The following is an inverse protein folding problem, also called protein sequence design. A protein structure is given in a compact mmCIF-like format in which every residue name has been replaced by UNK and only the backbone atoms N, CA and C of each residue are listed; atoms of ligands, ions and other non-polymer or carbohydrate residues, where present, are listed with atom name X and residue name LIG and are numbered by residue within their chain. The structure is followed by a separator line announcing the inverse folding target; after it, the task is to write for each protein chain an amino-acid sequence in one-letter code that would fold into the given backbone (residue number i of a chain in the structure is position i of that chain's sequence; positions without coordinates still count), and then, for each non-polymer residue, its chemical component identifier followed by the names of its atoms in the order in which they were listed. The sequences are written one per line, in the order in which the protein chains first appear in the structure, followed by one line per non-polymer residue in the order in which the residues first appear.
data_IF_429342427234
#
_entry.id   IF_429342427234
#
_cell.length_a   1.000
_cell.length_b   1.000
_cell.length_c   1.000
_cell.angle_alpha   90.00
_cell.angle_beta   90.00
_cell.angle_gamma   90.00
#
_symmetry.space_group_name_H-M   'P 1'
#
loop_
_entity.id
_entity.type
_entity.pdbx_description
1 polymer ?
#
# COMPACT_ATOMS: atom_id res chain seq x y z
N UNK A 1 -9.11 -13.70 7.99
CA UNK A 1 -8.31 -13.03 8.69
C UNK A 1 -7.35 -12.48 8.07
N UNK A 2 -7.00 -12.82 6.76
CA UNK A 2 -6.08 -12.44 6.16
C UNK A 2 -5.55 -11.00 5.56
N UNK A 3 -6.96 -10.66 5.24
CA UNK A 3 -7.37 -8.96 4.78
C UNK A 3 -7.02 -8.08 6.24
N UNK A 4 -7.53 -8.21 7.27
CA UNK A 4 -7.42 -7.58 8.34
C UNK A 4 -5.89 -7.26 8.49
N UNK A 5 -4.65 -8.05 8.66
CA UNK A 5 -3.56 -8.43 8.64
C UNK A 5 -2.77 -7.44 7.93
N UNK A 6 -3.32 -7.70 6.19
CA UNK A 6 -2.67 -6.86 4.96
C UNK A 6 -3.50 -5.49 5.46
N UNK A 7 -4.43 -5.54 6.11
CA UNK A 7 -4.76 -3.76 6.20
C UNK A 7 -4.00 -3.28 7.32
N UNK A 8 -3.79 -4.02 8.27
CA UNK A 8 -2.59 -3.35 9.29
C UNK A 8 -1.56 -3.23 8.89
N UNK A 9 -0.68 -3.86 8.25
CA UNK A 9 0.53 -3.40 7.28
C UNK A 9 0.39 -2.76 6.79
N UNK A 10 -0.60 -1.87 5.86
CA UNK A 10 -0.57 -0.80 5.39
C UNK A 10 -1.38 0.38 6.17
N UNK A 11 -1.80 0.51 6.59
CA UNK A 11 -1.93 1.19 8.15
C UNK A 11 -0.84 1.38 9.14
N UNK A 12 0.41 0.86 8.99
CA UNK A 12 1.66 1.18 9.83
C UNK A 12 2.57 1.77 8.56
N UNK A 13 2.25 1.62 7.39
CA UNK A 13 3.11 2.11 6.48
C UNK A 13 2.79 3.32 6.05
N UNK A 14 1.35 3.61 6.17
CA UNK A 14 0.89 5.20 6.54
C UNK A 14 1.20 5.84 7.37
N UNK A 15 1.44 5.53 8.77
CA UNK A 15 1.73 6.36 9.92
C UNK A 15 3.52 6.58 9.62
N UNK A 16 3.98 5.26 8.95
CA UNK A 16 5.18 5.75 8.80
C UNK A 16 6.04 6.99 7.46
N UNK A 17 4.55 7.07 6.30
CA UNK A 17 5.10 7.88 5.53
C UNK A 17 5.56 7.05 4.61
N UNK A 18 5.45 5.46 4.39
CA UNK A 18 6.54 5.19 3.46
C UNK A 18 5.08 4.33 2.53
N UNK A 19 5.52 3.87 1.37
CA UNK A 19 4.84 2.96 0.07
C UNK A 19 5.45 1.83 0.32
N UNK A 20 4.11 0.93 1.02
CA UNK A 20 4.65 -0.33 1.16
C UNK A 20 4.37 -1.61 0.05
N UNK A 21 5.41 -2.41 -0.59
CA UNK A 21 4.47 -3.61 -0.85
C UNK A 21 4.88 -4.94 -0.46
N UNK A 22 3.78 -5.78 -0.56
CA UNK A 22 4.44 -7.35 -0.02
C UNK A 22 5.74 -7.55 -0.71
N UNK A 23 5.88 -7.92 0.85
CA UNK A 23 7.44 -9.19 0.18
C UNK A 23 6.66 -10.14 -0.64
N UNK A 24 8.11 -10.64 -1.77
CA UNK A 24 8.05 -11.78 -2.92
C UNK A 24 8.86 -12.71 -2.09
N UNK A 25 8.31 -13.77 -2.28
CA UNK A 25 7.47 -14.67 -2.82
C UNK A 25 5.46 -14.97 -2.24
N UNK A 26 4.57 -14.17 -2.48
CA UNK A 26 3.42 -14.00 -2.13
C UNK A 26 2.89 -15.33 -2.75
N UNK A 27 1.99 -16.10 -1.22
CA UNK A 27 1.34 -17.46 -1.43
C UNK A 27 0.40 -17.64 -2.48
N UNK A 28 0.12 -17.99 -3.29
CA UNK A 28 -1.54 -17.96 -3.89
C UNK A 28 -2.86 -17.46 -3.26
N UNK A 29 -3.34 -17.86 -1.99
CA UNK A 29 -4.36 -17.09 -1.25
C UNK A 29 -3.95 -15.68 -0.59
N UNK A 30 -2.51 -15.22 -0.59
CA UNK A 30 -1.93 -14.50 -0.47
C UNK A 30 -1.98 -13.37 -1.45
N UNK A 31 -2.49 -13.50 -2.64
CA UNK A 31 -2.02 -12.70 -4.10
C UNK A 31 -3.64 -12.06 -4.43
N UNK A 32 -4.73 -13.61 -3.89
CA UNK A 32 -5.83 -13.25 -3.76
C UNK A 32 -6.47 -12.17 -2.98
N UNK A 33 -5.76 -12.58 -1.40
CA UNK A 33 -6.13 -11.53 -0.36
C UNK A 33 -5.64 -9.93 -0.76
N UNK A 34 -4.82 -9.63 -1.56
CA UNK A 34 -4.06 -8.92 -1.46
C UNK A 34 -4.77 -7.78 -2.46
N UNK A 35 -5.02 -8.45 -3.90
CA UNK A 35 -5.93 -8.17 -5.23
C UNK A 35 -7.30 -8.00 -4.54
N UNK A 36 -7.99 -8.29 -3.16
CA UNK A 36 -9.27 -8.53 -2.47
C UNK A 36 -9.38 -6.59 -1.99
N UNK A 37 -8.20 -7.00 -1.67
CA UNK A 37 -8.04 -5.83 -0.52
C UNK A 37 -7.87 -4.38 -1.00
N UNK A 38 -7.01 -4.06 -2.34
CA UNK A 38 -6.91 -3.15 -2.90
C UNK A 38 -8.38 -2.84 -3.92
N UNK A 39 -8.16 -3.54 -4.20
CA UNK A 39 -9.80 -3.67 -5.34
C UNK A 39 -10.76 -2.84 -4.50
N UNK A 40 -10.93 -2.93 -3.31
CA UNK A 40 -11.57 -3.03 -2.67
C UNK A 40 -10.99 -1.37 -1.99
N UNK A 41 -10.02 -0.94 -1.63
CA UNK A 41 -9.76 0.67 -1.08
C UNK A 41 -9.26 1.28 -2.38
N UNK A 42 -9.16 0.85 -3.63
CA UNK A 42 -9.46 1.79 -4.87
C UNK A 42 -11.03 2.04 -5.27
N UNK A 43 -11.79 0.85 -4.73
CA UNK A 43 -13.06 1.64 -5.37
C UNK A 43 -13.71 2.48 -4.41
N UNK A 44 -13.98 2.34 -2.80
CA UNK A 44 -13.94 3.32 -1.89
C UNK A 44 -13.41 4.73 -2.08
N UNK A 45 -12.33 5.01 -2.26
CA UNK A 45 -11.59 5.98 -2.92
C UNK A 45 -12.38 6.42 -4.30
N UNK A 46 -12.02 5.95 -5.10
CA UNK A 46 -12.78 5.98 -6.60
C UNK A 46 -14.46 6.57 -6.46
N UNK A 47 -15.23 5.97 -5.74
CA UNK A 47 -16.76 5.96 -5.40
C UNK A 47 -16.49 7.62 -4.64
N UNK A 48 -16.06 7.74 -3.61
CA UNK A 48 -16.15 9.17 -2.76
C UNK A 48 -15.18 10.35 -3.61
N UNK A 49 -14.82 9.85 -4.87
CA UNK A 49 -13.82 10.97 -5.69
C UNK A 49 -14.34 11.39 -6.69
N UNK A 50 -14.82 12.87 -6.22
CA UNK A 50 -15.69 13.67 -7.47
C UNK A 50 -14.14 14.60 -8.14
N UNK A 51 -13.47 13.89 -9.14
CA UNK A 51 -12.71 14.30 -10.73
C UNK A 51 -11.58 13.15 -10.85
N UNK A 52 -10.58 13.98 -11.26
CA UNK A 52 -9.69 13.36 -12.35
C UNK A 52 -8.74 12.82 -10.85
N UNK A 53 -9.21 11.62 -10.54
CA UNK A 53 -7.05 11.14 -9.52
C UNK A 53 -6.73 10.63 -10.44
N UNK A 54 -5.17 10.72 -10.44
CA UNK A 54 -3.99 10.37 -10.79
C UNK A 54 -3.15 9.29 -9.88
N UNK A 55 -2.18 7.91 -10.71
CA UNK A 55 -1.56 6.99 -10.30
C UNK A 55 -0.96 8.11 -8.62
N UNK A 56 -0.34 8.64 -8.68
CA UNK A 56 0.21 9.27 -7.88
C UNK A 56 -0.47 9.59 -6.68
N UNK A 57 -1.80 9.87 -6.86
CA UNK A 57 -2.15 10.39 -5.53
C UNK A 57 -3.11 9.37 -5.01
N UNK A 58 -3.44 8.18 -5.53
CA UNK A 58 -3.43 7.17 -5.35
C UNK A 58 -2.88 5.93 -4.54
N UNK A 59 -1.75 6.53 -4.80
CA UNK A 59 -0.24 5.69 -4.06
C UNK A 59 0.01 6.65 -2.72
N UNK A 60 -0.33 7.98 -2.58
CA UNK A 60 0.32 8.74 -1.92
C UNK A 60 -1.37 8.29 -0.59
N UNK A 61 -2.00 8.63 -0.89
CA UNK A 61 -3.57 7.81 -0.46
C UNK A 61 -3.17 6.52 0.46
N UNK A 62 -3.15 5.48 -0.18
CA UNK A 62 -3.17 4.46 0.00
C UNK A 62 -1.81 3.58 0.76
N UNK A 63 -0.68 4.51 0.51
CA UNK A 63 0.32 3.54 0.76
C UNK A 63 0.46 2.38 -0.15
N UNK A 64 0.05 2.32 -1.16
CA UNK A 64 0.33 0.74 -2.50
C UNK A 64 1.08 1.63 -3.46
N UNK A 65 2.36 0.47 -3.97
CA UNK A 65 2.73 1.10 -4.80
C UNK A 65 1.66 1.39 -6.24
N UNK A 66 2.77 1.89 -7.44
CA UNK A 66 1.66 2.69 -8.52
C UNK A 66 1.80 1.36 -9.43
N UNK A 67 2.73 0.90 -9.23
CA UNK A 67 2.74 -1.22 -10.08
C UNK A 67 1.24 -1.53 -9.82
N UNK A 68 1.33 -2.00 -8.18
CA UNK A 68 0.15 -2.56 -8.00
C UNK A 68 -1.14 -1.86 -8.12
N UNK A 69 -1.50 -0.69 -7.95
CA UNK A 69 -2.24 0.31 -8.40
C UNK A 69 -2.91 -0.04 -9.52
N UNK A 70 -1.70 0.13 -10.77
CA UNK A 70 -2.04 -0.55 -12.22
C UNK A 70 -2.59 -1.47 -12.69
N UNK A 71 -2.05 -2.30 -11.98
CA UNK A 71 -2.54 -4.05 -11.84
C UNK A 71 -3.69 -4.10 -11.76
N UNK A 72 -4.13 -3.19 -10.61
CA UNK A 72 -5.02 -3.69 -9.97
C UNK A 72 -6.16 -3.27 -10.73
N UNK A 73 -6.25 -2.02 -11.30
CA UNK A 73 -7.48 -0.82 -11.69
C UNK A 73 -7.61 -1.45 -13.30
N UNK A 74 -6.34 -2.18 -13.65
CA UNK A 74 -6.33 -3.36 -15.35
C UNK A 74 -6.94 -3.55 -15.45
N UNK A 75 -7.23 -4.75 -14.05
CA UNK A 75 -8.02 -6.01 -13.50
C UNK A 75 -9.59 -5.54 -13.57
N UNK A 76 -9.57 -4.56 -13.73
CA UNK A 76 -11.05 -3.88 -12.92
C UNK A 76 -11.55 -3.20 -14.39
N UNK A 77 -10.93 -3.26 -15.25
CA UNK A 77 -10.89 -2.55 -16.11
C UNK A 77 -11.63 -0.69 -16.00
N UNK A 78 -10.82 -0.16 -15.44
CA UNK A 78 -10.83 1.12 -14.91
C UNK A 78 -9.46 2.13 -15.11
N UNK A 79 -8.36 1.58 -15.93
CA UNK A 79 -7.51 2.41 -15.88
C UNK A 79 -7.45 1.89 -17.68
N UNK A 80 -7.06 2.89 -18.71
CA UNK A 80 -6.51 3.09 -20.33
C UNK A 80 -5.34 3.33 -20.21
N UNK A 81 -4.47 2.77 -21.31
CA UNK A 81 -3.08 3.18 -21.36
C UNK A 81 -3.42 3.88 -22.88
N UNK A 82 -2.45 5.41 -22.89
CA UNK A 82 -3.49 6.49 -23.79
C UNK A 82 -2.09 6.79 -23.56
N UNK A 83 -1.63 6.95 -24.53
CA UNK A 83 0.31 7.86 -25.67
C UNK A 83 0.91 7.64 -24.23
N UNK A 84 1.67 6.52 -23.92
CA UNK A 84 2.59 5.94 -23.02
C UNK A 84 2.50 6.28 -21.92
N UNK A 85 0.72 6.79 -21.32
CA UNK A 85 0.35 7.29 -19.50
C UNK A 85 -0.92 5.88 -19.30
N UNK A 86 -0.91 5.77 -18.18
CA UNK A 86 -2.36 5.25 -17.61
C UNK A 86 -2.77 6.10 -17.17
N UNK A 87 -4.29 6.21 -17.84
CA UNK A 87 -5.02 7.05 -17.36
C UNK A 87 -6.24 6.54 -16.91
N UNK A 88 -7.02 7.18 -15.60
CA UNK A 88 -8.04 6.60 -14.91
C UNK A 88 -9.18 7.13 -15.45
N UNK A 89 -9.85 5.72 -15.97
CA UNK A 89 -11.71 6.19 -16.08
C UNK A 89 -12.24 5.83 -15.39
N UNK A 90 -12.84 5.89 -14.70
CA UNK A 90 -14.12 5.50 -13.42
C UNK A 90 -15.54 6.49 -14.11
N UNK A 91 -16.26 5.45 -14.84
CA UNK A 91 -17.57 6.13 -14.79
C UNK A 91 -18.49 5.69 -13.77
N UNK A 92 -19.64 6.07 -13.29
CA UNK A 92 -20.35 5.73 -11.87
C UNK A 92 -20.89 4.57 -12.02
N UNK A 93 -21.47 4.11 -13.57
CA UNK A 93 -21.69 2.75 -14.24
C UNK A 93 -20.32 1.57 -13.76
N UNK A 94 -18.89 1.69 -14.17
CA UNK A 94 -18.55 0.95 -13.70
C UNK A 94 -18.50 0.31 -12.02
N UNK A 95 -18.26 1.60 -11.67
CA UNK A 95 -18.02 1.44 -9.88
C UNK A 95 -19.47 0.43 -9.40
N UNK A 96 -20.41 1.12 -10.16
CA UNK A 96 -21.55 0.38 -9.28
C UNK A 96 -21.48 -1.45 -9.76
N UNK A 97 -21.27 -1.79 -11.11
CA UNK A 97 -21.21 -2.48 -11.46
C UNK A 97 -20.37 -3.56 -10.79
N UNK A 98 -19.43 -3.34 -9.88
CA UNK A 98 -17.85 -3.77 -9.06
C UNK A 98 -18.70 -3.81 -7.99
N UNK A 99 -19.01 -3.24 -7.32
CA UNK A 99 -19.88 -2.74 -6.28
C UNK A 99 -21.05 -3.91 -6.24
N UNK A 100 -21.71 -3.97 -7.39
CA UNK A 100 -22.69 -5.11 -7.23
C UNK A 100 -21.77 -6.63 -7.39
N UNK A 101 -21.13 -6.33 -8.36
CA UNK A 101 -20.24 -7.47 -8.41
C UNK A 101 -19.66 -8.57 -6.41
N UNK A 102 -20.30 -9.86 -6.44
CA UNK A 102 -19.34 -10.79 -5.55
C UNK A 102 -18.58 -10.43 -4.97
N UNK A 103 -17.16 -10.60 -5.94
CA UNK A 103 -15.81 -10.24 -6.10
C UNK A 103 -15.01 -9.54 -5.59
N UNK A 104 -15.91 -7.95 -5.09
CA UNK A 104 -15.66 -6.76 -4.29
C UNK A 104 -16.56 -6.24 -3.17
N UNK A 105 -17.04 -7.63 -2.30
CA UNK A 105 -17.56 -7.33 -0.93
C UNK A 105 -16.81 -6.55 -0.11
N UNK A 106 -17.65 -6.01 0.39
CA UNK A 106 -16.63 -4.98 1.38
C UNK A 106 -16.20 -6.29 2.42
N UNK A 107 -15.01 -5.86 2.96
CA UNK A 107 -14.53 -6.78 3.89
C UNK A 107 -15.06 -6.65 5.12
N UNK A 108 -15.17 -7.99 5.87
CA UNK A 108 -16.26 -8.14 7.08
C UNK A 108 -15.31 -6.84 8.01
N UNK A 109 -13.87 -6.99 8.31
CA UNK A 109 -13.37 -5.80 8.87
C UNK A 109 -12.67 -5.15 8.56
N UNK A 110 -12.68 -3.95 9.02
CA UNK A 110 -13.03 -2.24 8.07
C UNK A 110 -11.45 -2.03 9.57
N UNK A 111 -10.60 -1.96 9.25
CA UNK A 111 -9.45 -1.39 10.22
C UNK A 111 -9.26 0.12 10.20
N UNK A 112 -9.91 0.74 11.41
CA UNK A 112 -9.96 1.94 11.16
C UNK A 112 -8.28 2.44 12.11
N UNK A 113 -7.85 3.17 11.17
CA UNK A 113 -6.40 3.64 11.27
C UNK A 113 -6.42 4.18 12.83
N UNK A 114 -7.55 5.51 12.95
CA UNK A 114 -7.33 6.01 14.31
C UNK A 114 -7.17 4.85 15.17
N UNK A 115 -7.78 3.68 15.38
CA UNK A 115 -7.81 2.63 16.30
C UNK A 115 -5.99 2.05 16.58
N UNK A 116 -5.19 2.38 15.65
CA UNK A 116 -3.93 1.75 15.86
C UNK A 116 -3.11 2.64 16.36
N UNK A 117 -2.62 2.58 17.71
CA UNK A 117 -1.85 3.61 18.51
C UNK A 117 -0.24 2.44 18.09
N UNK A 118 0.54 3.33 17.08
CA UNK A 118 1.99 2.65 16.87
C UNK A 118 2.41 3.93 16.60
N UNK A 119 3.88 4.00 17.47
CA UNK A 119 5.14 4.69 17.40
C UNK A 119 6.40 4.15 16.93
N UNK A 120 7.03 4.35 15.67
CA UNK A 120 7.99 4.07 15.11
C UNK A 120 9.44 4.24 16.56
N UNK A 121 9.68 2.85 16.50
CA UNK A 121 10.93 2.73 17.27
C UNK A 121 11.97 3.28 16.63
N UNK A 122 12.28 4.76 16.85
CA UNK A 122 13.74 5.27 16.15
C UNK A 122 14.77 4.22 16.52
N UNK A 123 15.18 3.81 15.48
CA UNK A 123 16.92 3.06 15.31
C UNK A 123 17.82 3.57 15.94
N UNK A 124 18.25 3.96 17.54
CA UNK A 124 19.20 4.08 17.57
C UNK A 124 20.66 3.41 17.38
N UNK A 125 21.11 3.67 16.26
CA UNK A 125 22.25 3.29 16.44
C UNK A 125 23.16 2.95 17.46
N UNK A 126 23.60 2.03 17.88
CA UNK A 126 24.53 1.57 19.27
C UNK A 126 25.63 2.97 18.57
N UNK A 127 26.44 4.00 19.44
CA UNK A 127 27.51 4.25 18.87
C UNK A 127 28.76 3.21 18.88
N UNK A 128 29.16 2.89 17.58
CA UNK A 128 29.81 2.10 17.06
C UNK A 128 31.57 2.27 18.23
N UNK A 129 32.55 1.37 18.73
CA UNK A 129 33.70 1.51 19.60
C UNK A 129 34.23 2.54 18.96
N UNK A 130 34.29 3.61 19.79
CA UNK A 130 35.26 5.01 19.88
C UNK A 130 36.62 4.33 18.85
N UNK A 131 37.16 4.69 18.73
CA UNK A 131 39.04 4.69 17.98
C UNK A 131 39.63 5.51 18.86
N UNK A 132 39.67 4.70 20.46
CA UNK A 132 40.77 5.80 21.12
C UNK A 132 42.11 4.87 21.15
N UNK A 133 43.32 6.01 19.89
CA UNK A 133 44.60 6.18 20.56
C UNK A 133 45.26 4.81 19.71
N UNK A 134 45.79 4.92 18.59
CA UNK A 134 46.73 4.42 17.81
C UNK A 134 48.08 5.63 18.42
N UNK A 135 49.16 5.27 19.50
CA UNK A 135 50.30 5.28 20.08
C UNK A 135 50.68 4.76 21.23
N UNK A 136 52.16 4.62 20.87
CA UNK A 136 52.59 3.78 22.23
C UNK A 136 52.69 2.23 22.00
N UNK A 137 53.68 1.42 21.27
CA UNK A 137 55.03 0.71 22.18
C UNK A 137 55.99 0.42 20.79
N UNK A 138 57.11 1.09 20.44
CA UNK A 138 58.20 -0.02 19.43
C UNK A 138 59.54 0.71 20.62
N UNK A 139 59.49 -0.13 21.17
CA UNK A 139 61.06 -0.51 21.93
C UNK A 139 61.37 -1.96 22.38
N UNK A 140 62.15 -2.51 21.66
CA UNK A 140 62.49 -3.95 22.38
C UNK A 140 63.65 -4.84 20.79
#
# INVERSE_FOLDING_TARGET
YGKLLIAFSYELSKLEGLVASPEKPLSDLGRLSYRSYWSWVLLEILKNACGSLSIKDLSAMTSITQTDIISTLQSMNMVKYWKGQHVICVTPKNVEQLVSSEQYKRPRFILEGSAIKWTPKKYNPRPGPSRHSRSQYLAG
#
